data_IF_861903949661
#
_entry.id   IF_861903949661
#
_cell.length_a   1.000
_cell.length_b   1.000
_cell.length_c   1.000
_cell.angle_alpha   90.00
_cell.angle_beta   90.00
_cell.angle_gamma   90.00
#
_symmetry.space_group_name_H-M   'P 1'
#
loop_
_entity.id
_entity.type
_entity.pdbx_description
1 polymer ?
#
# COMPACT_ATOMS: atom_id res chain seq x y z
N UNK A 1 48.01 0.41 1.24
CA UNK A 1 47.50 1.20 0.62
C UNK A 1 46.27 0.31 0.09
N UNK A 2 45.81 -0.74 -0.10
CA UNK A 2 45.24 -2.13 -0.55
C UNK A 2 44.21 -1.90 0.93
N UNK A 3 44.66 -2.00 1.55
CA UNK A 3 43.83 -1.95 2.99
C UNK A 3 42.78 -0.75 3.35
N UNK A 4 42.67 0.73 3.16
CA UNK A 4 42.03 0.98 3.16
C UNK A 4 40.95 1.20 2.25
N UNK A 5 41.41 1.11 0.92
CA UNK A 5 40.64 0.27 -0.39
C UNK A 5 39.65 -0.12 0.11
N UNK A 6 39.95 -1.41 0.92
CA UNK A 6 39.07 -2.84 0.74
C UNK A 6 37.71 -2.23 2.15
N UNK A 7 38.03 -1.36 3.04
CA UNK A 7 37.60 -0.71 3.97
C UNK A 7 35.88 -0.11 3.28
N UNK A 8 36.20 1.09 2.13
CA UNK A 8 35.96 1.89 1.49
C UNK A 8 34.33 1.22 0.96
N UNK A 9 34.78 -0.20 0.02
CA UNK A 9 34.17 -0.64 -0.40
C UNK A 9 33.38 -1.54 0.20
N UNK A 10 33.60 -2.22 1.62
CA UNK A 10 32.99 -2.56 2.79
C UNK A 10 31.49 -1.46 3.29
N UNK A 11 32.00 -0.02 3.27
CA UNK A 11 30.85 0.68 3.74
C UNK A 11 29.90 1.12 2.15
N UNK A 12 30.29 0.92 1.12
CA UNK A 12 29.86 1.37 -0.06
C UNK A 12 28.72 -0.25 -0.20
N UNK A 13 29.38 -1.64 0.26
CA UNK A 13 27.91 -2.46 0.44
C UNK A 13 27.61 -2.62 1.30
N UNK A 14 27.82 -1.95 2.21
CA UNK A 14 26.50 -1.53 3.43
C UNK A 14 25.13 -0.59 2.87
N UNK A 15 25.98 0.39 2.24
CA UNK A 15 24.39 1.48 1.87
C UNK A 15 23.95 0.48 0.44
N UNK A 16 24.68 0.29 -0.36
CA UNK A 16 23.78 -0.77 -1.07
C UNK A 16 22.98 -1.67 -0.86
N UNK A 17 23.20 -2.29 0.36
CA UNK A 17 22.05 -3.60 0.93
C UNK A 17 21.17 -2.68 1.22
N UNK A 18 21.07 -1.71 2.20
CA UNK A 18 20.49 -0.87 2.83
C UNK A 18 19.78 0.00 1.97
N UNK A 19 19.83 0.15 0.32
CA UNK A 19 19.04 0.27 -0.58
C UNK A 19 17.92 0.07 -1.03
N UNK A 20 18.71 -1.68 -1.14
CA UNK A 20 17.77 -2.93 -1.40
C UNK A 20 16.90 -3.24 -0.36
N UNK A 21 17.22 -3.25 1.01
CA UNK A 21 15.97 -3.52 1.68
C UNK A 21 15.12 -2.39 1.58
N UNK A 22 15.12 -1.18 1.41
CA UNK A 22 14.31 -0.08 1.45
C UNK A 22 13.37 -0.20 0.30
N UNK A 23 14.07 -0.83 -1.01
CA UNK A 23 13.32 -1.04 -2.28
C UNK A 23 12.50 -2.30 -1.73
N UNK A 24 12.89 -3.04 -1.43
CA UNK A 24 12.38 -4.58 -0.47
C UNK A 24 11.07 -4.15 -0.33
N UNK A 25 10.62 -3.25 0.78
CA UNK A 25 9.73 -2.91 1.35
C UNK A 25 8.69 -2.36 0.41
N UNK A 26 8.94 -1.79 -0.75
CA UNK A 26 8.22 -1.21 -1.92
C UNK A 26 7.86 -2.51 -3.31
N UNK A 27 8.56 -3.33 -3.31
CA UNK A 27 8.37 -3.90 -4.38
C UNK A 27 9.01 -5.66 -3.64
N UNK A 28 7.96 -6.34 -4.15
CA UNK A 28 8.52 -7.47 -3.65
C UNK A 28 9.48 -8.34 -3.80
N UNK A 29 9.92 -7.98 -4.67
CA UNK A 29 10.63 -9.08 -5.90
C UNK A 29 12.33 -8.45 -5.43
N UNK A 30 12.56 -7.58 -4.95
CA UNK A 30 13.66 -6.91 -4.41
C UNK A 30 14.21 -8.08 -2.75
N UNK A 31 13.03 -8.75 -2.29
CA UNK A 31 13.52 -9.47 -0.96
C UNK A 31 14.46 -10.60 -1.27
N UNK A 32 14.15 -11.20 -2.29
CA UNK A 32 15.06 -12.41 -2.93
C UNK A 32 16.63 -11.68 -2.92
N UNK A 33 16.84 -10.24 -3.27
CA UNK A 33 17.70 -9.73 -4.31
C UNK A 33 19.00 -9.73 -3.21
N UNK A 34 18.28 -9.38 -1.83
CA UNK A 34 18.99 -8.75 -0.98
C UNK A 34 19.78 -9.90 -0.09
N UNK A 35 19.35 -10.93 -0.05
CA UNK A 35 19.95 -12.54 0.14
C UNK A 35 20.94 -12.84 -0.88
N UNK A 36 20.27 -13.12 -2.46
CA UNK A 36 21.64 -12.83 -3.02
C UNK A 36 22.80 -12.47 -3.17
N UNK A 37 22.89 -10.64 -2.62
CA UNK A 37 23.68 -10.10 -2.52
C UNK A 37 24.71 -10.38 -1.45
N UNK A 38 24.12 -10.87 -0.30
CA UNK A 38 25.01 -11.12 0.66
C UNK A 38 25.89 -12.42 0.48
N UNK A 39 25.10 -13.23 -0.34
CA UNK A 39 25.97 -14.43 -0.93
C UNK A 39 27.01 -14.02 -1.63
N UNK A 40 26.76 -13.25 -2.76
CA UNK A 40 27.66 -13.00 -3.51
C UNK A 40 29.21 -12.22 -2.86
N UNK A 41 28.98 -11.19 -1.73
CA UNK A 41 29.55 -10.39 -0.83
C UNK A 41 30.10 -11.18 -0.15
N UNK A 42 29.90 -12.43 0.69
CA UNK A 42 30.50 -13.08 1.24
C UNK A 42 31.41 -13.88 0.59
N UNK A 43 31.04 -14.26 -1.05
CA UNK A 43 32.02 -15.62 -2.11
C UNK A 43 33.00 -14.26 -2.09
N UNK A 44 32.69 -12.83 -2.57
CA UNK A 44 33.71 -12.08 -3.29
C UNK A 44 34.56 -11.44 -2.52
N UNK A 45 34.33 -11.14 -1.06
CA UNK A 45 35.02 -10.14 -0.14
C UNK A 45 35.28 -11.14 1.16
N UNK A 46 34.62 -11.32 1.92
CA UNK A 46 34.33 -11.94 3.37
C UNK A 46 35.38 -13.14 2.78
N UNK A 47 34.83 -13.66 2.23
CA UNK A 47 35.85 -15.46 1.77
C UNK A 47 37.24 -15.00 1.88
N UNK A 48 38.24 -14.70 1.01
CA UNK A 48 38.77 -13.79 0.81
C UNK A 48 40.00 -12.94 1.65
N UNK A 49 39.35 -11.92 2.77
CA UNK A 49 39.52 -11.67 3.99
C UNK A 49 39.85 -12.52 5.19
N UNK A 50 39.33 -13.75 4.62
CA UNK A 50 39.45 -14.81 6.00
C UNK A 50 40.44 -15.52 5.23
N UNK A 51 40.86 -16.07 4.45
CA UNK A 51 41.39 -16.86 4.20
C UNK A 51 43.25 -16.13 3.99
N UNK A 52 43.12 -14.85 4.01
CA UNK A 52 44.39 -14.16 4.35
C UNK A 52 44.54 -13.99 5.49
N UNK A 53 43.80 -13.70 6.51
CA UNK A 53 44.31 -13.94 8.02
C UNK A 53 44.88 -15.30 8.38
N UNK A 54 43.64 -16.01 7.96
CA UNK A 54 44.78 -17.28 8.22
C UNK A 54 45.89 -17.53 7.51
N UNK A 55 46.45 -17.58 6.61
CA UNK A 55 47.42 -17.38 5.74
C UNK A 55 48.55 -16.88 6.29
N UNK A 56 48.49 -15.71 6.68
CA UNK A 56 49.74 -14.63 7.29
C UNK A 56 49.21 -14.96 8.74
N UNK A 57 48.77 -16.32 9.47
CA UNK A 57 48.91 -16.53 10.69
C UNK A 57 49.04 -15.16 11.91
N UNK A 58 47.50 -13.72 11.32
CA UNK A 58 47.79 -13.10 11.77
C UNK A 58 46.83 -12.80 13.38
N UNK A 59 47.46 -12.95 14.43
CA UNK A 59 46.44 -12.89 15.81
C UNK A 59 45.62 -12.05 15.42
N UNK A 60 44.20 -12.54 15.39
CA UNK A 60 43.05 -11.66 15.14
C UNK A 60 42.30 -12.28 16.43
N UNK A 61 42.08 -11.21 16.93
CA UNK A 61 40.56 -11.44 18.07
C UNK A 61 39.60 -11.61 17.71
N UNK A 62 38.49 -12.45 17.74
CA UNK A 62 37.47 -12.37 17.27
C UNK A 62 36.89 -11.13 17.95
N UNK A 63 35.77 -10.75 17.18
CA UNK A 63 34.81 -9.83 17.43
C UNK A 63 33.55 -10.36 17.71
N UNK A 64 32.24 -10.11 18.62
CA UNK A 64 31.54 -10.79 18.32
C UNK A 64 30.58 -10.01 18.12
N UNK A 65 29.46 -11.17 17.52
CA UNK A 65 28.46 -10.62 15.92
C UNK A 65 27.01 -10.11 16.54
N UNK A 66 27.09 -10.54 18.02
CA UNK A 66 25.64 -10.69 19.44
C UNK A 66 25.28 -8.95 18.86
N UNK A 67 26.36 -7.83 19.34
CA UNK A 67 26.07 -6.85 19.40
C UNK A 67 25.24 -5.92 18.01
N UNK A 68 26.01 -6.42 16.64
CA UNK A 68 26.04 -6.23 15.35
C UNK A 68 24.89 -6.69 15.19
N UNK A 69 23.75 -7.85 15.44
CA UNK A 69 23.03 -8.81 15.36
C UNK A 69 22.06 -7.91 15.80
N UNK A 70 22.18 -7.50 17.02
CA UNK A 70 21.07 -7.53 17.62
C UNK A 70 20.34 -5.47 17.05
N UNK A 71 21.25 -4.83 16.58
CA UNK A 71 21.58 -3.32 16.41
C UNK A 71 20.60 -3.74 14.51
N UNK A 72 20.86 -5.13 13.90
CA UNK A 72 20.15 -5.01 12.67
C UNK A 72 18.94 -5.46 12.59
N UNK A 73 18.83 -6.05 13.78
CA UNK A 73 16.71 -7.01 13.96
C UNK A 73 16.39 -5.58 14.62
N UNK A 74 17.27 -4.89 15.57
CA UNK A 74 16.37 -3.92 16.09
C UNK A 74 15.57 -2.54 14.86
N UNK A 75 16.88 -2.45 14.01
CA UNK A 75 16.52 -1.69 12.73
C UNK A 75 15.38 -2.14 11.84
N UNK A 76 15.38 -3.72 11.46
CA UNK A 76 14.65 -3.99 10.53
C UNK A 76 12.96 -4.17 11.57
N UNK A 77 13.00 -4.39 12.70
CA UNK A 77 11.84 -3.86 13.78
C UNK A 77 11.45 -2.68 12.82
N UNK A 78 12.02 -1.97 13.29
CA UNK A 78 11.36 -0.57 13.59
C UNK A 78 11.21 -0.06 11.98
N UNK A 79 12.01 -0.67 10.71
CA UNK A 79 11.61 -0.64 9.45
C UNK A 79 9.85 -0.93 9.14
N UNK A 80 9.52 -2.41 9.63
CA UNK A 80 8.63 -3.24 9.38
C UNK A 80 7.60 -2.17 10.37
N UNK A 81 7.61 -2.37 11.18
CA UNK A 81 6.50 -0.95 12.22
C UNK A 81 6.56 -0.17 11.15
N UNK A 82 7.28 0.46 10.60
CA UNK A 82 7.24 1.67 10.52
C UNK A 82 6.12 2.08 8.97
N UNK A 83 6.37 0.28 8.36
CA UNK A 83 5.42 0.21 6.64
C UNK A 83 4.26 -0.35 7.47
N UNK A 84 4.07 -1.15 8.47
CA UNK A 84 2.65 -1.72 8.73
C UNK A 84 1.93 -0.04 9.04
N UNK A 85 2.66 0.60 9.85
CA UNK A 85 1.66 2.12 10.28
C UNK A 85 1.37 2.83 8.89
N UNK A 86 2.43 2.90 7.96
CA UNK A 86 2.11 3.32 6.72
C UNK A 86 1.06 2.40 5.84
N UNK A 87 0.99 1.52 5.47
CA UNK A 87 0.38 0.58 5.13
C UNK A 87 -1.21 0.78 5.64
N UNK A 88 -1.34 0.65 6.97
CA UNK A 88 -2.55 0.77 7.26
C UNK A 88 -3.52 2.22 7.01
N UNK A 89 -2.22 3.52 7.15
CA UNK A 89 -2.64 4.72 7.01
C UNK A 89 -3.23 5.14 6.02
N UNK A 90 -2.33 4.28 4.55
CA UNK A 90 -2.97 4.39 2.90
C UNK A 90 -4.22 3.45 3.22
N UNK A 91 -4.70 2.20 3.53
CA UNK A 91 -5.79 1.45 3.63
C UNK A 91 -6.92 2.66 4.00
N UNK A 92 -6.42 2.84 5.51
CA UNK A 92 -7.76 3.79 6.37
C UNK A 92 -7.65 4.70 5.09
N UNK A 93 -7.13 5.79 4.51
CA UNK A 93 -7.51 7.10 3.80
C UNK A 93 -8.17 6.39 2.71
N UNK A 94 -8.26 4.97 1.77
CA UNK A 94 -8.72 4.60 0.33
C UNK A 94 -10.15 3.48 0.74
N UNK A 95 -10.05 3.52 2.01
CA UNK A 95 -11.42 2.42 2.35
C UNK A 95 -12.61 2.95 2.60
N UNK A 96 -12.12 4.74 2.95
CA UNK A 96 -13.63 5.57 2.94
C UNK A 96 -14.36 6.06 1.56
N UNK A 97 -13.35 6.46 0.46
CA UNK A 97 -13.54 7.21 -0.61
C UNK A 97 -14.01 5.59 -2.03
N UNK A 98 -15.12 4.92 -2.21
CA UNK A 98 -15.47 4.79 -3.31
C UNK A 98 -15.33 5.73 -4.28
N UNK A 99 -14.70 5.84 -5.91
CA UNK A 99 -14.83 6.61 -6.74
C UNK A 99 -16.22 6.87 -6.95
N UNK A 100 -16.88 8.52 -7.11
CA UNK A 100 -18.08 8.71 -7.35
C UNK A 100 -18.50 7.86 -8.56
N UNK A 101 -17.66 7.51 -9.62
CA UNK A 101 -17.94 6.84 -10.92
C UNK A 101 -19.26 5.47 -10.65
N UNK A 102 -18.48 4.41 -9.42
CA UNK A 102 -18.79 3.36 -9.26
C UNK A 102 -20.17 3.73 -8.32
N UNK A 103 -19.84 4.46 -7.76
CA UNK A 103 -21.37 4.61 -7.12
C UNK A 103 -22.60 5.04 -7.63
N UNK A 104 -22.26 5.94 -8.82
CA UNK A 104 -23.13 6.09 -10.22
C UNK A 104 -23.75 5.21 -10.56
N UNK A 105 -23.02 4.45 -11.31
CA UNK A 105 -23.50 3.24 -11.74
C UNK A 105 -23.79 2.51 -11.65
N UNK A 106 -23.24 1.65 -9.91
CA UNK A 106 -23.95 0.24 -9.42
C UNK A 106 -25.55 0.98 -8.88
N UNK A 107 -25.81 2.53 -8.68
CA UNK A 107 -26.74 3.22 -8.19
C UNK A 107 -27.80 3.15 -9.08
N UNK A 108 -28.07 3.24 -10.16
CA UNK A 108 -28.94 3.35 -11.45
C UNK A 108 -29.86 2.31 -11.51
N UNK A 109 -29.45 0.74 -11.28
CA UNK A 109 -30.38 -0.45 -11.60
C UNK A 109 -31.06 -0.15 -10.08
N UNK A 110 -31.24 -0.19 -8.69
CA UNK A 110 -31.36 0.07 -7.67
C UNK A 110 -32.44 1.19 -7.93
N UNK A 111 -32.09 2.12 -8.03
CA UNK A 111 -32.94 3.60 -8.50
C UNK A 111 -33.92 3.07 -9.58
N UNK A 112 -34.04 2.27 -10.36
CA UNK A 112 -35.07 1.66 -11.26
C UNK A 112 -36.06 1.34 -10.46
N UNK A 113 -35.50 -0.01 -10.09
CA UNK A 113 -36.56 -0.79 -9.08
C UNK A 113 -37.11 -0.19 -7.89
N UNK A 114 -36.44 0.94 -7.67
CA UNK A 114 -37.10 1.85 -6.67
C UNK A 114 -38.80 2.55 -6.91
N UNK A 115 -38.19 2.94 -8.41
CA UNK A 115 -38.96 4.00 -8.94
C UNK A 115 -40.39 2.79 -9.28
N UNK A 116 -40.00 2.21 -9.66
CA UNK A 116 -40.62 0.94 -10.55
C UNK A 116 -41.76 0.68 -9.38
N UNK A 117 -41.37 0.21 -8.26
CA UNK A 117 -42.25 -0.45 -6.74
C UNK A 117 -42.75 0.03 -5.92
N UNK A 118 -42.35 2.12 -5.93
CA UNK A 118 -42.81 2.74 -4.65
C UNK A 118 -43.62 3.84 -5.40
N UNK A 119 -42.68 4.30 -6.76
CA UNK A 119 -43.25 5.18 -7.26
C UNK A 119 -44.38 5.03 -8.59
N UNK A 120 -44.63 3.61 -8.54
CA UNK A 120 -45.47 3.61 -9.69
C UNK A 120 -45.74 3.59 -10.82
N UNK A 121 -43.86 4.15 -11.20
CA UNK A 121 -43.56 4.95 -12.80
C UNK A 121 -43.50 3.72 -13.53
N UNK A 122 -43.39 4.06 -14.68
CA UNK A 122 -42.97 2.80 -15.85
C UNK A 122 -41.63 3.07 -16.64
N UNK A 123 -40.93 4.02 -16.19
CA UNK A 123 -39.81 5.19 -16.51
C UNK A 123 -38.28 4.54 -15.61
N UNK A 124 -37.43 4.36 -16.61
CA UNK A 124 -36.00 3.50 -16.24
C UNK A 124 -35.59 5.13 -15.86
N UNK A 125 -34.42 4.36 -15.14
CA UNK A 125 -32.96 5.46 -14.44
C UNK A 125 -32.22 5.57 -15.60
N UNK A 126 -31.99 6.29 -16.60
CA UNK A 126 -31.01 6.23 -17.70
C UNK A 126 -29.26 6.62 -16.76
N UNK A 127 -29.36 7.60 -15.70
CA UNK A 127 -28.14 7.62 -15.11
C UNK A 127 -28.57 8.40 -13.88
N UNK A 128 -27.31 8.68 -12.83
CA UNK A 128 -27.41 9.34 -11.33
C UNK A 128 -26.30 9.59 -11.23
N UNK A 129 -26.39 11.01 -11.00
CA UNK A 129 -25.18 12.03 -10.72
C UNK A 129 -25.04 12.53 -9.74
N UNK A 130 -24.08 12.51 -9.01
CA UNK A 130 -24.00 12.87 -7.30
C UNK A 130 -23.65 13.94 -7.41
N UNK A 131 -24.54 14.91 -6.67
CA UNK A 131 -24.33 16.70 -6.89
C UNK A 131 -23.43 16.72 -6.00
N UNK A 132 -22.94 16.41 -4.19
CA UNK A 132 -22.70 16.80 -3.05
C UNK A 132 -22.57 15.75 -2.08
N UNK A 133 -21.42 15.52 -1.51
CA UNK A 133 -21.29 15.10 -0.35
C UNK A 133 -21.80 15.49 1.19
N UNK A 134 -22.55 14.81 1.84
CA UNK A 134 -23.54 15.58 2.97
C UNK A 134 -22.41 14.86 4.22
N UNK A 135 -22.12 14.24 4.42
CA UNK A 135 -20.98 13.54 4.73
C UNK A 135 -20.91 12.06 4.57
N UNK A 136 -19.33 11.09 5.31
CA UNK A 136 -18.90 10.57 4.76
C UNK A 136 -19.98 9.30 4.46
N UNK A 137 -19.86 8.79 3.35
CA UNK A 137 -20.77 7.64 2.87
C UNK A 137 -22.20 8.06 2.55
N UNK A 138 -22.36 9.74 2.33
CA UNK A 138 -24.30 10.10 2.36
C UNK A 138 -23.89 10.73 1.03
N UNK A 139 -24.29 10.95 -0.09
CA UNK A 139 -24.39 11.61 -0.98
C UNK A 139 -26.07 12.29 -2.12
N UNK A 140 -25.80 13.40 -1.76
CA UNK A 140 -26.92 13.80 -2.78
C UNK A 140 -26.61 13.67 -3.83
N UNK A 141 -27.67 12.97 -4.73
CA UNK A 141 -27.58 12.59 -6.24
C UNK A 141 -29.14 12.90 -7.15
N UNK A 142 -28.90 13.12 -8.15
CA UNK A 142 -29.91 13.12 -8.92
C UNK A 142 -30.23 12.32 -10.12
N UNK A 143 -31.13 11.55 -9.89
CA UNK A 143 -31.38 10.65 -10.76
C UNK A 143 -32.42 11.20 -12.54
N UNK A 144 -31.77 10.80 -13.58
CA UNK A 144 -32.53 11.43 -14.61
C UNK A 144 -32.81 10.02 -15.50
N UNK A 145 -34.13 10.65 -15.85
CA UNK A 145 -35.25 9.19 -15.85
C UNK A 145 -35.22 9.48 -17.64
N UNK A 146 -36.07 8.59 -18.59
CA UNK A 146 -35.87 8.22 -19.49
C UNK A 146 -37.11 9.36 -20.36
N UNK A 147 -37.62 9.55 -19.67
CA UNK A 147 -38.60 10.69 -19.85
C UNK A 147 -38.26 11.95 -19.48
N UNK A 148 -36.90 12.38 -19.14
CA UNK A 148 -36.57 13.58 -19.14
C UNK A 148 -36.69 14.18 -17.96
N UNK A 149 -37.34 13.14 -16.80
CA UNK A 149 -37.75 13.78 -15.24
C UNK A 149 -36.60 13.58 -14.54
N UNK A 150 -36.33 14.95 -13.65
CA UNK A 150 -34.98 14.53 -12.65
C UNK A 150 -35.64 14.45 -10.98
N UNK A 151 -34.86 12.98 -10.58
CA UNK A 151 -35.57 12.97 -8.92
C UNK A 151 -34.62 12.95 -8.13
N UNK A 152 -34.68 13.76 -7.22
CA UNK A 152 -33.62 14.48 -6.13
C UNK A 152 -33.50 13.07 -5.26
N UNK A 153 -32.43 12.36 -4.77
CA UNK A 153 -32.44 10.85 -4.28
C UNK A 153 -30.92 11.59 -3.02
N UNK A 154 -31.11 10.60 -1.79
CA UNK A 154 -30.13 10.80 -1.22
C UNK A 154 -29.49 9.29 -0.86
N UNK A 155 -28.33 9.00 -1.56
CA UNK A 155 -27.42 7.56 -1.00
C UNK A 155 -26.56 7.28 0.10
N UNK A 156 -27.02 6.72 0.70
CA UNK A 156 -26.11 6.44 1.92
C UNK A 156 -25.49 4.96 1.99
N UNK A 157 -24.20 5.14 1.33
CA UNK A 157 -23.27 3.74 1.20
C UNK A 157 -22.87 3.26 2.84
N UNK A 158 -23.04 2.39 3.19
CA UNK A 158 -22.62 1.26 4.66
C UNK A 158 -22.24 0.01 3.93
N UNK A 159 -20.50 0.31 4.38
CA UNK A 159 -20.12 -1.01 4.27
C UNK A 159 -20.57 -1.36 2.32
N UNK A 160 -21.12 -2.33 1.88
CA UNK A 160 -21.53 -3.30 1.07
C UNK A 160 -22.96 -3.08 0.37
N UNK A 161 -23.65 -2.15 0.89
CA UNK A 161 -24.56 -1.83 1.01
C UNK A 161 -25.02 -0.48 0.42
N UNK A 162 -25.87 -0.21 -0.70
CA UNK A 162 -26.10 1.08 -1.03
C UNK A 162 -27.67 1.30 -0.13
N UNK A 163 -28.01 1.82 0.04
CA UNK A 163 -29.42 2.62 0.62
C UNK A 163 -29.98 4.00 0.05
N UNK A 164 -31.29 3.92 -0.90
CA UNK A 164 -31.13 5.28 -1.45
C UNK A 164 -32.51 5.91 -0.61
N UNK A 165 -32.58 6.97 -0.28
CA UNK A 165 -33.81 7.53 -0.15
C UNK A 165 -34.34 8.70 -0.87
N UNK A 166 -35.47 8.28 -0.78
CA UNK A 166 -36.07 9.52 -1.62
C UNK A 166 -36.80 10.57 -0.68
N UNK A 167 -36.45 11.79 -0.56
CA UNK A 167 -37.27 13.25 0.31
C UNK A 167 -38.76 13.02 -0.44
N UNK A 168 -39.67 13.21 0.76
CA UNK A 168 -40.79 13.41 -0.02
C UNK A 168 -40.87 15.24 -0.99
N UNK A 169 -41.39 15.06 -1.73
CA UNK A 169 -41.36 16.21 -3.26
C UNK A 169 -42.90 16.83 -2.73
#
# INVERSE_FOLDING_TARGET
QKAKGSMVWFYVSIVILLIIVILAGIMPMFRVLALAYLVVWYLTCAKRQVHYIKRNQINYEKKDWGKALLFGAAGYVVLFVLNFILFFALTYANVVKLPKSIIEESSAPVVTQLIQTQLNLESSCNSVTITDEISSGVYNAIANLDDGTQINLIINVKGNNLYINVPPQ
#
